data_IF_206561467622
#
_entry.id   IF_206561467622
#
_cell.length_a   1.000
_cell.length_b   1.000
_cell.length_c   1.000
_cell.angle_alpha   90.00
_cell.angle_beta   90.00
_cell.angle_gamma   90.00
#
_symmetry.space_group_name_H-M   'P 1'
#
loop_
_entity.id
_entity.type
_entity.pdbx_description
1 polymer ?
#
# COMPACT_ATOMS: atom_id res chain seq x y z
N UNK A 1 17.78 28.94 2.92
CA UNK A 1 16.26 28.51 2.94
C UNK A 1 16.06 27.67 1.35
N UNK A 2 16.15 26.55 1.38
CA UNK A 2 15.94 25.92 0.60
C UNK A 2 14.66 25.22 -0.30
N UNK A 3 14.24 26.13 -1.43
CA UNK A 3 12.75 25.85 -2.06
C UNK A 3 12.61 24.30 -2.26
N UNK A 4 12.12 23.67 -1.74
CA UNK A 4 11.25 22.65 -1.40
C UNK A 4 9.45 23.03 -1.78
N UNK A 5 9.20 22.80 -2.85
CA UNK A 5 7.69 23.45 -3.24
C UNK A 5 6.64 22.22 -1.87
N UNK A 6 7.25 21.89 -0.95
CA UNK A 6 6.32 21.60 -0.39
C UNK A 6 7.07 21.99 1.22
N UNK A 7 6.04 22.37 1.67
CA UNK A 7 6.11 22.69 3.62
C UNK A 7 6.10 20.96 4.75
N UNK A 8 7.60 20.77 5.19
CA UNK A 8 7.60 19.39 5.83
C UNK A 8 6.35 20.01 7.15
N UNK A 9 5.07 19.20 7.34
CA UNK A 9 4.65 19.30 8.60
C UNK A 9 5.37 19.57 9.52
N UNK A 10 4.80 20.41 10.53
CA UNK A 10 5.20 20.36 11.79
C UNK A 10 5.08 19.41 12.83
N UNK A 11 6.41 18.96 13.79
CA UNK A 11 6.31 17.81 14.80
C UNK A 11 4.87 17.50 15.51
N UNK A 12 3.85 16.82 15.46
CA UNK A 12 2.81 16.39 16.07
C UNK A 12 1.41 17.39 15.42
N UNK A 13 1.71 18.13 14.27
CA UNK A 13 0.73 18.12 13.57
C UNK A 13 -0.60 17.72 13.10
N UNK A 14 -1.85 17.48 13.11
CA UNK A 14 -2.66 16.99 12.41
C UNK A 14 -2.34 15.88 10.72
N UNK A 15 -2.28 14.89 10.90
CA UNK A 15 -2.77 14.48 9.42
C UNK A 15 -3.74 14.18 9.06
N UNK A 16 -3.76 14.72 7.24
CA UNK A 16 -4.68 14.86 6.62
C UNK A 16 -6.01 13.83 6.85
N UNK A 17 -5.91 12.83 7.30
CA UNK A 17 -6.80 11.75 7.58
C UNK A 17 -7.38 11.97 9.09
N UNK A 18 -6.68 12.84 9.79
CA UNK A 18 -7.56 12.85 11.35
C UNK A 18 -6.64 12.46 12.15
N UNK A 19 -5.34 11.51 11.90
CA UNK A 19 -4.05 10.90 12.30
C UNK A 19 -3.31 12.19 12.99
N UNK A 20 -2.36 11.68 14.26
CA UNK A 20 -1.35 11.73 15.18
C UNK A 20 0.13 11.49 14.46
N UNK A 21 0.39 12.35 13.46
CA UNK A 21 1.65 12.15 12.50
C UNK A 21 2.15 11.01 11.97
N UNK A 22 3.36 10.93 11.02
CA UNK A 22 3.41 9.40 10.34
C UNK A 22 4.36 8.39 11.21
N UNK A 23 4.87 8.90 12.57
CA UNK A 23 5.68 7.93 13.17
C UNK A 23 4.54 6.64 13.58
N UNK A 24 3.56 6.20 13.90
CA UNK A 24 2.69 5.25 14.01
C UNK A 24 2.63 4.42 12.59
N UNK A 25 2.28 5.12 11.60
CA UNK A 25 2.23 4.12 10.21
C UNK A 25 3.54 3.60 9.79
N UNK A 26 4.70 4.81 10.24
CA UNK A 26 6.35 3.90 10.14
C UNK A 26 6.52 3.01 11.28
N UNK A 27 6.27 2.95 12.02
CA UNK A 27 6.62 2.15 13.29
C UNK A 27 5.89 0.78 13.39
N UNK A 28 4.53 0.96 12.22
CA UNK A 28 3.66 -0.31 11.64
C UNK A 28 4.54 -1.08 10.59
N UNK A 29 5.44 -0.34 10.18
CA UNK A 29 5.82 -0.85 8.82
C UNK A 29 7.56 -1.32 9.16
N UNK A 30 7.81 -0.45 10.02
CA UNK A 30 9.58 -0.69 9.76
C UNK A 30 9.94 -2.17 10.23
N UNK A 31 11.06 -2.19 10.11
CA UNK A 31 11.48 -4.06 9.87
C UNK A 31 10.46 -5.26 9.53
N UNK A 32 9.76 -4.46 9.00
CA UNK A 32 8.67 -5.93 8.01
C UNK A 32 8.59 -6.09 6.68
N UNK A 33 8.18 -6.95 6.25
CA UNK A 33 8.62 -7.47 4.59
C UNK A 33 7.00 -7.57 4.17
N UNK A 34 7.12 -6.16 3.42
CA UNK A 34 5.82 -6.49 2.73
C UNK A 34 5.73 -5.16 1.48
N UNK A 35 4.74 -5.35 0.86
CA UNK A 35 4.78 -5.05 -0.57
C UNK A 35 4.82 -3.35 -0.30
N UNK A 36 5.43 -2.27 -0.83
CA UNK A 36 5.46 -0.93 -0.95
C UNK A 36 4.10 -0.37 -1.19
N UNK A 37 3.31 0.90 -0.97
CA UNK A 37 2.24 1.10 -0.99
C UNK A 37 1.81 1.71 -2.51
N UNK A 38 3.08 2.30 -2.94
CA UNK A 38 3.12 2.69 -4.72
C UNK A 38 2.58 1.35 -5.83
N UNK A 39 3.21 0.11 -4.92
CA UNK A 39 2.93 -1.24 -6.24
C UNK A 39 1.54 -2.25 -5.61
N UNK A 40 1.42 -1.82 -3.96
CA UNK A 40 -0.75 -2.43 -3.66
C UNK A 40 -1.29 -1.65 -4.62
N UNK A 41 -1.19 0.16 -5.05
CA UNK A 41 -2.41 0.53 -5.23
C UNK A 41 -2.21 1.15 -6.71
N UNK A 42 -1.02 1.19 -7.34
CA UNK A 42 -0.88 1.55 -9.17
C UNK A 42 -0.61 0.52 -9.91
N UNK A 43 0.01 -0.69 -9.43
CA UNK A 43 0.83 -1.82 -10.21
C UNK A 43 0.03 -3.26 -10.44
N UNK A 44 0.19 -4.11 -8.77
CA UNK A 44 0.36 -4.90 -8.59
C UNK A 44 -1.26 -5.79 -8.38
N UNK A 45 -2.39 -4.44 -8.79
CA UNK A 45 -3.56 -5.28 -8.13
C UNK A 45 -4.76 -5.08 -9.00
N UNK A 46 -3.92 -5.08 -10.58
CA UNK A 46 -4.23 -5.54 -12.06
C UNK A 46 -4.69 -6.54 -12.22
N UNK A 47 -3.39 -7.47 -11.96
CA UNK A 47 -3.45 -8.62 -12.04
C UNK A 47 -2.88 -9.23 -11.23
N UNK A 48 -3.85 -9.90 -10.36
CA UNK A 48 -3.62 -10.41 -8.71
C UNK A 48 -3.59 -11.79 -9.12
N UNK A 49 -3.80 -12.69 -10.16
CA UNK A 49 -3.41 -13.61 -9.73
C UNK A 49 -2.33 -14.65 -10.96
N UNK A 50 -1.91 -13.20 -11.99
CA UNK A 50 -0.54 -13.63 -12.08
C UNK A 50 0.65 -12.87 -11.62
N UNK A 51 0.43 -12.21 -10.45
CA UNK A 51 1.83 -11.57 -9.12
C UNK A 51 1.62 -12.82 -7.97
N UNK A 52 0.22 -13.71 -7.82
CA UNK A 52 0.38 -14.63 -7.05
C UNK A 52 1.16 -15.84 -7.44
N UNK A 53 0.57 -16.10 -8.76
CA UNK A 53 1.42 -17.22 -9.31
C UNK A 53 3.42 -16.55 -9.54
N UNK A 54 3.76 -15.39 -9.56
CA UNK A 54 5.05 -15.22 -9.94
C UNK A 54 5.06 -15.45 -8.12
N UNK A 55 4.79 -14.92 -6.80
CA UNK A 55 5.24 -15.00 -5.73
C UNK A 55 5.02 -16.24 -5.31
N UNK A 56 4.72 -17.07 -5.71
CA UNK A 56 4.44 -18.53 -5.53
C UNK A 56 5.56 -19.34 -5.42
N UNK A 57 5.72 -18.99 -7.06
CA UNK A 57 6.96 -19.19 -7.83
C UNK A 57 8.62 -19.12 -6.98
N UNK A 58 8.22 -17.93 -6.84
CA UNK A 58 9.43 -17.46 -6.33
C UNK A 58 9.82 -18.18 -4.90
N UNK A 59 8.66 -18.19 -3.75
CA UNK A 59 8.62 -18.97 -2.96
C UNK A 59 9.15 -20.64 -2.64
N UNK A 60 9.03 -20.75 -3.76
CA UNK A 60 9.30 -22.04 -3.76
C UNK A 60 11.01 -22.49 -3.70
N UNK A 61 12.03 -21.35 -3.73
CA UNK A 61 13.34 -21.55 -3.71
C UNK A 61 13.90 -20.94 -2.35
N UNK A 62 14.93 -22.23 -2.08
CA UNK A 62 15.47 -21.96 -0.78
C UNK A 62 16.29 -20.48 -0.98
N UNK A 63 16.04 -19.91 0.34
CA UNK A 63 16.61 -18.59 0.02
C UNK A 63 16.38 -17.96 1.81
N UNK A 64 17.06 -17.27 2.32
CA UNK A 64 16.90 -16.48 4.19
C UNK A 64 17.25 -15.36 3.85
N UNK A 65 17.35 -14.26 2.37
CA UNK A 65 17.24 -12.92 2.31
C UNK A 65 16.85 -12.54 0.85
N UNK A 66 16.43 -11.56 1.03
CA UNK A 66 16.09 -10.61 -0.27
C UNK A 66 16.92 -9.56 -0.63
N UNK A 67 17.65 -9.44 -1.39
CA UNK A 67 18.24 -8.33 -1.67
C UNK A 67 17.33 -7.40 -3.03
N UNK A 68 16.92 -6.32 -2.23
CA UNK A 68 16.14 -5.30 -2.98
C UNK A 68 16.95 -4.42 -4.03
N UNK A 69 16.36 -4.38 -5.41
CA UNK A 69 17.03 -3.27 -6.14
C UNK A 69 17.32 -1.99 -5.95
N UNK A 70 16.48 -1.25 -4.90
CA UNK A 70 16.45 -0.17 -4.08
C UNK A 70 16.26 0.02 -2.59
N UNK A 71 17.54 0.46 -2.39
CA UNK A 71 17.91 0.80 -0.99
C UNK A 71 18.92 -0.39 -0.43
N UNK A 72 20.11 -0.09 0.15
CA UNK A 72 21.28 -0.79 0.58
C UNK A 72 20.66 -1.46 2.14
N UNK A 73 19.72 -2.20 1.79
CA UNK A 73 19.58 -3.04 3.15
C UNK A 73 18.77 -4.56 2.78
N UNK A 74 19.93 -5.60 2.96
CA UNK A 74 19.56 -6.91 2.77
C UNK A 74 18.65 -7.14 4.03
N UNK A 75 17.16 -8.25 3.04
CA UNK A 75 16.07 -7.80 4.04
C UNK A 75 16.41 -9.29 4.54
N UNK A 76 16.56 -10.10 6.27
CA UNK A 76 16.10 -11.21 6.69
C UNK A 76 14.97 -12.19 6.60
N UNK A 77 14.77 -12.41 5.59
CA UNK A 77 13.37 -12.95 5.44
C UNK A 77 13.63 -14.44 4.08
N UNK A 78 12.92 -15.38 4.66
CA UNK A 78 12.79 -16.61 3.88
C UNK A 78 11.23 -16.44 2.79
N UNK A 79 11.48 -17.61 2.28
CA UNK A 79 9.97 -17.62 0.88
C UNK A 79 9.06 -17.72 1.72
N UNK A 80 8.82 -17.94 2.95
CA UNK A 80 7.28 -17.73 3.86
C UNK A 80 7.10 -16.19 4.07
N UNK A 81 7.93 -15.59 4.72
CA UNK A 81 7.73 -14.15 4.63
C UNK A 81 8.05 -13.04 3.71
N UNK A 82 8.42 -13.62 2.68
CA UNK A 82 8.07 -13.12 1.06
C UNK A 82 6.75 -13.43 0.71
N UNK A 83 6.00 -14.83 0.23
CA UNK A 83 4.97 -14.69 0.01
C UNK A 83 3.88 -13.88 0.68
N UNK A 84 3.74 -13.70 2.15
CA UNK A 84 2.82 -13.24 3.14
C UNK A 84 3.05 -11.75 2.65
N UNK A 85 3.89 -11.04 2.48
CA UNK A 85 4.12 -9.95 1.83
C UNK A 85 3.16 -9.56 0.64
N UNK A 86 2.40 -10.60 -0.41
CA UNK A 86 1.78 -10.52 -1.16
C UNK A 86 -0.01 -10.27 -1.08
N UNK A 87 -0.18 -11.28 0.41
CA UNK A 87 -1.74 -11.43 0.79
C UNK A 87 -2.47 -10.21 1.07
N UNK A 88 -1.81 -8.64 0.58
CA UNK A 88 -2.93 -7.74 0.12
C UNK A 88 -3.81 -7.91 -1.03
N UNK A 89 -3.42 -9.00 -2.04
CA UNK A 89 -4.28 -9.34 -3.21
C UNK A 89 -5.04 -10.52 -2.62
N UNK A 90 -4.62 -10.91 -1.77
CA UNK A 90 -5.73 -12.13 -1.11
C UNK A 90 -6.87 -12.16 -0.38
N UNK A 91 -8.22 -12.56 -0.39
CA UNK A 91 -9.09 -12.74 0.86
C UNK A 91 -9.07 -13.15 1.70
N UNK A 92 -9.63 -13.18 2.67
CA UNK A 92 -8.89 -13.51 4.50
C UNK A 92 -8.77 -12.44 5.58
N UNK A 93 -8.51 -12.91 6.98
CA UNK A 93 -8.62 -12.18 7.78
C UNK A 93 -6.75 -12.39 8.57
N UNK A 94 -6.22 -13.69 7.56
CA UNK A 94 -4.75 -13.29 8.42
C UNK A 94 -4.29 -12.47 8.11
N UNK A 95 -3.36 -11.98 9.45
CA UNK A 95 -2.79 -10.55 9.43
C UNK A 95 -1.08 -10.34 8.58
N UNK A 96 -0.92 -9.78 7.89
CA UNK A 96 0.05 -9.41 7.13
C UNK A 96 0.48 -7.64 7.35
N UNK A 97 2.13 -7.43 6.86
CA UNK A 97 2.22 -6.67 7.41
C UNK A 97 2.22 -5.13 6.09
N UNK A 98 2.30 -4.04 6.40
CA UNK A 98 1.46 -3.06 5.32
C UNK A 98 -0.05 -3.48 4.65
N UNK A 99 -0.89 -4.14 5.87
CA UNK A 99 -2.57 -3.49 5.32
C UNK A 99 -2.82 -2.33 5.41
N UNK A 100 -2.92 -1.31 4.03
CA UNK A 100 -2.86 -0.25 3.84
C UNK A 100 -4.59 0.15 3.99
N UNK A 101 -5.64 -0.87 4.82
CA UNK A 101 -6.84 -0.41 5.04
C UNK A 101 -7.18 -0.87 6.69
N UNK A 102 -5.98 -1.08 7.27
CA UNK A 102 -6.20 -1.46 8.84
C UNK A 102 -5.31 -0.46 9.70
N UNK A 103 -5.84 0.12 10.89
CA UNK A 103 -5.04 1.31 11.20
C UNK A 103 -3.71 0.49 11.94
N UNK A 104 -2.62 1.10 11.59
CA UNK A 104 -2.85 2.74 11.76
C UNK A 104 -2.14 3.18 10.35
N UNK A 105 -2.64 2.43 9.16
CA UNK A 105 -2.11 2.54 8.11
C UNK A 105 -3.10 3.21 7.11
N UNK A 106 -4.79 2.83 7.74
CA UNK A 106 -5.79 3.00 6.65
C UNK A 106 -6.09 4.68 6.68
N UNK A 107 -6.14 4.77 5.12
CA UNK A 107 -6.18 6.47 4.74
C UNK A 107 -4.82 7.07 4.48
N UNK A 108 -3.58 6.35 4.56
CA UNK A 108 -2.13 6.65 4.30
C UNK A 108 -1.88 6.62 2.36
N UNK A 109 -2.48 5.40 2.06
CA UNK A 109 -2.63 5.37 0.51
C UNK A 109 -3.48 6.09 -0.21
N UNK A 110 -4.44 6.85 0.85
CA UNK A 110 -5.66 7.66 -0.78
C UNK A 110 -4.97 8.21 -1.29
N UNK A 111 -4.33 9.05 -1.06
CA UNK A 111 -3.23 9.79 -2.44
C UNK A 111 -3.10 8.88 -3.76
N UNK A 112 -2.40 7.52 -3.47
CA UNK A 112 -2.49 6.38 -4.16
C UNK A 112 -3.33 6.29 -4.42
N UNK A 113 -4.58 6.27 -4.21
CA UNK A 113 -5.86 5.71 -4.83
C UNK A 113 -6.54 6.83 -6.13
N UNK A 114 -6.18 8.50 -5.46
CA UNK A 114 -6.59 9.21 -6.33
C UNK A 114 -5.86 9.27 -7.65
N UNK A 115 -4.29 9.15 -7.40
CA UNK A 115 -3.46 8.71 -8.56
C UNK A 115 -4.08 7.61 -9.73
N UNK A 116 -4.08 6.23 -8.74
CA UNK A 116 -4.80 5.51 -9.64
C UNK A 116 -6.26 5.50 -10.15
N UNK A 117 -6.95 6.31 -9.73
CA UNK A 117 -8.15 6.54 -9.99
C UNK A 117 -8.11 7.51 -11.40
N UNK A 118 -7.08 8.46 -11.22
CA UNK A 118 -6.55 9.22 -12.57
C UNK A 118 -6.14 8.89 -13.38
N UNK A 119 -5.27 7.64 -13.51
CA UNK A 119 -4.64 6.77 -14.59
C UNK A 119 -5.71 6.33 -15.62
N UNK A 120 -6.94 5.75 -14.57
CA UNK A 120 -7.68 4.52 -15.10
C UNK A 120 -8.15 6.00 -16.03
N UNK A 121 -8.80 6.92 -15.71
CA UNK A 121 -9.61 7.67 -16.39
C UNK A 121 -9.05 8.42 -17.39
N UNK A 122 -7.76 8.28 -17.77
CA UNK A 122 -6.81 8.60 -18.88
C UNK A 122 -6.96 7.88 -19.57
N UNK A 123 -7.37 6.38 -19.40
CA UNK A 123 -7.00 5.08 -20.40
C UNK A 123 -5.63 4.83 -20.46
N UNK A 124 -4.62 5.32 -19.21
CA UNK A 124 -3.02 4.79 -19.38
C UNK A 124 -2.72 3.64 -18.89
N UNK A 125 -3.92 2.96 -17.80
CA UNK A 125 -4.21 1.30 -17.26
C UNK A 125 -4.93 0.93 -16.89
N UNK A 126 -5.50 -0.22 -16.92
CA UNK A 126 -6.68 -0.82 -16.39
C UNK A 126 -7.14 -0.28 -15.04
N UNK A 127 -8.43 -0.88 -15.11
CA UNK A 127 -9.15 -0.48 -13.47
C UNK A 127 -8.54 -1.94 -12.57
N UNK A 128 -8.04 -1.58 -11.06
CA UNK A 128 -7.95 -2.61 -10.71
C UNK A 128 -8.55 -3.82 -10.09
N UNK A 129 -8.45 -5.17 -9.75
CA UNK A 129 -9.07 -6.44 -9.87
C UNK A 129 -10.66 -6.37 -9.09
N UNK A 130 -11.70 -6.82 -9.68
CA UNK A 130 -12.37 -6.54 -8.70
C UNK A 130 -12.73 -7.65 -7.18
N UNK A 131 -12.02 -8.14 -7.37
CA UNK A 131 -11.63 -9.03 -6.43
C UNK A 131 -10.45 -8.09 -5.43
N UNK A 132 -9.59 -7.87 -5.74
CA UNK A 132 -8.93 -7.31 -4.81
C UNK A 132 -9.56 -5.83 -4.27
N UNK A 133 -10.34 -4.97 -5.07
CA UNK A 133 -11.12 -4.06 -4.28
C UNK A 133 -12.26 -4.77 -3.62
N UNK A 134 -12.81 -5.69 -3.37
CA UNK A 134 -13.82 -6.64 -2.62
C UNK A 134 -13.17 -6.62 -1.56
N UNK A 135 -11.75 -7.24 -1.21
CA UNK A 135 -10.57 -7.80 -0.74
C UNK A 135 -10.81 -6.52 0.24
N UNK A 136 -10.01 -5.11 0.00
CA UNK A 136 -10.23 -3.88 0.47
C UNK A 136 -11.28 -3.57 1.20
N UNK A 137 -12.30 -3.23 0.73
CA UNK A 137 -13.51 -2.92 0.99
C UNK A 137 -14.16 -3.91 2.12
N UNK A 138 -13.86 -5.19 2.24
CA UNK A 138 -14.36 -5.71 3.30
C UNK A 138 -13.35 -5.31 4.99
N UNK A 139 -11.96 -5.40 4.53
CA UNK A 139 -10.45 -4.44 5.58
C UNK A 139 -11.04 -3.64 5.78
N UNK A 140 -11.52 -2.68 5.38
CA UNK A 140 -12.18 -1.34 5.60
C UNK A 140 -13.31 -1.22 6.87
N UNK A 141 -14.40 -1.82 6.31
CA UNK A 141 -15.44 -2.13 6.84
C UNK A 141 -15.05 -2.68 8.62
N UNK A 142 -14.30 -3.82 8.33
CA UNK A 142 -13.65 -4.40 9.86
C UNK A 142 -13.07 -3.65 10.51
N UNK A 143 -11.73 -2.89 9.92
CA UNK A 143 -10.94 -1.84 10.92
C UNK A 143 -11.74 -0.34 11.24
N UNK A 144 -12.98 -0.24 10.60
CA UNK A 144 -13.83 1.24 11.01
C UNK A 144 -13.51 2.10 10.22
N UNK A 145 -12.64 1.96 9.16
CA UNK A 145 -11.77 2.98 8.91
C UNK A 145 -12.89 4.32 7.65
N UNK A 146 -12.71 5.18 7.68
CA UNK A 146 -13.75 5.61 6.41
C UNK A 146 -13.26 5.25 5.22
N UNK A 147 -14.49 5.22 3.95
CA UNK A 147 -14.26 4.95 3.08
C UNK A 147 -13.55 6.03 2.66
N UNK A 148 -12.76 5.82 0.89
CA UNK A 148 -11.92 6.67 0.70
C UNK A 148 -13.03 7.61 0.43
N UNK A 149 -13.49 9.23 0.01
CA UNK A 149 -14.51 10.34 -0.24
C UNK A 149 -14.42 9.84 -1.58
N UNK A 150 -15.86 10.00 -2.21
CA UNK A 150 -16.13 10.16 -3.67
C UNK A 150 -14.61 10.83 -4.77
N UNK A 151 -14.11 10.64 -6.15
CA UNK A 151 -13.44 11.53 -6.94
C UNK A 151 -13.41 13.11 -6.98
N UNK A 152 -13.23 13.73 -6.05
CA UNK A 152 -13.28 15.02 -6.14
C UNK A 152 -13.57 15.73 -7.98
N UNK A 153 -14.75 16.50 -7.50
CA UNK A 153 -14.44 17.47 -9.35
C UNK A 153 -13.45 17.84 -9.79
N UNK A 154 -12.10 18.46 -8.89
CA UNK A 154 -10.98 18.89 -9.49
C UNK A 154 -9.82 17.95 -9.55
N UNK A 155 -9.66 17.69 -9.89
CA UNK A 155 -8.42 16.63 -9.79
C UNK A 155 -6.85 17.12 -9.40
N UNK A 156 -6.16 16.25 -8.97
CA UNK A 156 -5.05 16.79 -7.98
C UNK A 156 -5.45 18.34 -7.21
N UNK A 157 -6.07 18.36 -6.02
CA UNK A 157 -5.82 19.48 -5.32
C UNK A 157 -4.33 20.09 -5.19
N UNK A 158 -4.47 21.11 -4.58
CA UNK A 158 -3.10 21.71 -4.37
C UNK A 158 -2.53 21.46 -3.62
N UNK A 159 -1.25 20.94 -3.17
CA UNK A 159 -0.32 19.99 -2.45
C UNK A 159 0.22 20.42 -1.17
#
# INVERSE_FOLDING_TARGET
GGLFPFKWRPAGGPHPAGKAFWRDSFAALAGRTFVPAVLQKLVLDREPARVLAFADRVATWDFDRIVPAHLASVIPAGPAEFRQAFRFLEGGDAPYAGNLEAPPLCGDARFLEGVSDGLVKIGSVGPPDDAVETHRALRRAKSGAPAPPPPGPGGWGPF
#
